data_IF_475177857074
#
_entry.id   IF_475177857074
#
_cell.length_a   1.000
_cell.length_b   1.000
_cell.length_c   1.000
_cell.angle_alpha   90.00
_cell.angle_beta   90.00
_cell.angle_gamma   90.00
#
_symmetry.space_group_name_H-M   'P 1'
#
loop_
_entity.id
_entity.type
_entity.pdbx_description
1 polymer ?
#
# COMPACT_ATOMS: atom_id res chain seq x y z
N UNK A 1 28.91 4.44 -9.36
CA UNK A 1 29.72 6.06 -9.53
C UNK A 1 28.30 6.69 -10.04
N UNK A 2 28.20 7.72 -9.28
CA UNK A 2 27.35 8.86 -9.72
C UNK A 2 28.15 9.77 -10.26
N UNK A 3 27.80 9.94 -11.75
CA UNK A 3 28.37 10.93 -12.55
C UNK A 3 28.07 12.44 -11.62
N UNK A 4 28.89 12.94 -10.81
CA UNK A 4 28.07 14.14 -10.35
C UNK A 4 27.93 15.51 -11.82
N UNK A 5 26.92 15.34 -12.52
CA UNK A 5 26.61 16.67 -13.79
C UNK A 5 26.96 18.21 -12.99
N UNK A 6 27.31 19.34 -13.98
CA UNK A 6 26.81 20.51 -13.41
C UNK A 6 25.06 20.85 -12.90
N UNK A 7 24.57 20.16 -14.09
CA UNK A 7 22.92 20.01 -13.52
C UNK A 7 22.65 19.64 -12.23
N UNK A 8 23.13 18.29 -11.73
CA UNK A 8 23.09 17.75 -10.57
C UNK A 8 23.40 18.50 -9.06
N UNK A 9 24.82 19.40 -9.51
CA UNK A 9 25.27 20.12 -8.48
C UNK A 9 24.29 21.83 -8.56
N UNK A 10 23.75 22.46 -9.67
CA UNK A 10 22.60 22.81 -9.25
C UNK A 10 21.71 23.15 -8.63
N UNK A 11 20.96 21.90 -8.67
CA UNK A 11 20.08 21.16 -7.86
C UNK A 11 20.01 21.21 -6.85
N UNK A 12 21.00 20.56 -6.37
CA UNK A 12 21.57 20.11 -5.01
C UNK A 12 21.63 21.26 -3.94
N UNK A 13 21.81 22.46 -4.29
CA UNK A 13 22.04 24.10 -3.43
C UNK A 13 20.83 23.91 -2.81
N UNK A 14 19.79 23.69 -3.21
CA UNK A 14 18.39 23.67 -2.49
C UNK A 14 18.08 22.54 -1.64
N UNK A 15 19.27 21.24 -1.55
CA UNK A 15 18.64 20.45 -0.54
C UNK A 15 18.74 21.12 0.61
N UNK A 16 17.75 20.27 1.74
CA UNK A 16 17.51 20.15 3.38
C UNK A 16 16.55 20.32 3.93
N UNK A 17 15.77 20.24 5.17
CA UNK A 17 14.36 20.37 5.57
C UNK A 17 14.25 21.83 5.54
N UNK A 18 13.09 21.98 5.08
CA UNK A 18 12.13 23.01 5.26
C UNK A 18 10.76 22.96 5.96
N UNK A 19 10.40 24.17 6.49
CA UNK A 19 9.09 24.02 6.97
C UNK A 19 8.07 23.71 5.84
N UNK A 20 6.85 23.17 6.54
CA UNK A 20 6.17 22.43 4.83
C UNK A 20 4.71 23.60 5.32
N UNK A 21 3.88 23.83 4.66
CA UNK A 21 2.80 24.33 4.40
C UNK A 21 1.52 24.31 5.06
N UNK A 22 1.26 22.63 5.70
CA UNK A 22 0.89 21.98 6.35
C UNK A 22 1.17 21.99 8.17
N UNK A 23 1.86 22.75 8.44
CA UNK A 23 3.22 22.97 9.43
C UNK A 23 3.64 22.03 10.13
N UNK A 24 4.52 20.76 8.64
CA UNK A 24 4.79 19.53 9.24
C UNK A 24 5.99 19.72 8.50
N UNK A 25 7.56 19.50 8.34
CA UNK A 25 8.39 19.39 7.53
C UNK A 25 8.19 18.80 6.44
N UNK A 26 9.18 19.61 5.29
CA UNK A 26 9.41 18.96 4.11
C UNK A 26 10.70 18.89 3.82
N UNK A 27 11.35 17.54 3.33
CA UNK A 27 12.64 17.38 3.12
C UNK A 27 12.82 17.35 1.70
N UNK A 28 13.64 18.32 1.06
CA UNK A 28 14.39 18.50 -0.40
C UNK A 28 15.36 17.86 -0.45
N UNK A 29 15.40 16.86 -1.17
CA UNK A 29 17.04 16.40 -2.45
C UNK A 29 16.40 16.07 -4.07
N UNK A 30 17.71 16.09 -4.68
CA UNK A 30 17.95 16.20 -5.59
C UNK A 30 18.55 14.52 -6.15
N UNK A 31 17.65 14.52 -7.31
CA UNK A 31 17.77 13.10 -7.97
C UNK A 31 18.86 13.11 -8.77
N UNK A 32 20.01 11.88 -8.24
CA UNK A 32 21.31 11.93 -9.08
C UNK A 32 21.32 11.50 -10.47
N UNK A 33 19.72 10.68 -10.69
CA UNK A 33 19.41 9.90 -12.24
C UNK A 33 18.72 10.99 -12.92
N UNK A 34 18.18 11.99 -12.82
CA UNK A 34 17.39 12.45 -13.52
C UNK A 34 17.75 14.33 -13.66
N UNK A 35 18.22 14.90 -12.32
CA UNK A 35 19.15 15.71 -12.37
C UNK A 35 17.69 16.61 -11.45
N UNK A 36 16.54 16.24 -11.32
CA UNK A 36 15.36 16.73 -10.54
C UNK A 36 15.32 17.37 -9.18
N UNK A 37 14.95 17.87 -8.59
CA UNK A 37 14.92 18.75 -7.11
C UNK A 37 13.40 17.76 -6.87
N UNK A 38 13.20 16.84 -6.09
CA UNK A 38 12.43 16.11 -5.57
C UNK A 38 12.04 16.43 -3.52
N UNK A 39 10.68 16.62 -3.56
CA UNK A 39 10.01 16.98 -2.61
C UNK A 39 9.29 16.13 -1.70
N UNK A 40 9.73 15.44 -0.44
CA UNK A 40 9.39 14.64 0.18
C UNK A 40 8.46 14.81 1.62
N UNK A 41 7.48 14.35 1.39
CA UNK A 41 6.49 14.73 2.05
C UNK A 41 5.83 13.00 2.88
N UNK A 42 6.48 12.91 4.19
CA UNK A 42 6.14 11.94 4.65
C UNK A 42 6.51 10.50 3.84
N UNK A 43 7.32 10.66 3.53
CA UNK A 43 7.53 9.32 2.64
C UNK A 43 7.75 9.35 1.12
N UNK A 44 6.52 10.35 0.53
CA UNK A 44 5.59 10.00 -0.78
C UNK A 44 6.73 11.18 -1.62
N UNK A 45 7.46 10.73 -2.48
CA UNK A 45 8.02 11.80 -3.76
C UNK A 45 7.38 12.44 -4.75
N UNK A 46 7.60 13.92 -4.45
CA UNK A 46 7.00 15.09 -5.24
C UNK A 46 8.14 15.73 -6.18
N UNK A 47 8.13 15.02 -7.24
CA UNK A 47 9.47 15.77 -8.27
C UNK A 47 9.07 16.86 -8.68
N UNK A 48 9.42 18.00 -8.64
CA UNK A 48 9.84 20.03 -9.01
C UNK A 48 10.01 19.90 -10.34
N UNK A 49 9.04 20.33 -11.44
CA UNK A 49 9.89 20.61 -12.52
C UNK A 49 10.55 22.37 -12.58
N UNK A 50 12.12 21.95 -13.54
CA UNK A 50 12.57 23.41 -13.31
C UNK A 50 12.14 24.12 -14.31
N UNK A 51 11.69 25.87 -14.19
CA UNK A 51 11.44 26.47 -15.00
C UNK A 51 12.21 27.28 -14.64
N UNK A 52 13.13 28.03 -14.05
CA UNK A 52 14.26 28.91 -13.71
C UNK A 52 15.34 28.70 -13.25
N UNK A 53 16.45 29.38 -12.87
CA UNK A 53 17.23 28.95 -12.65
C UNK A 53 17.31 29.04 -10.80
N UNK A 54 16.19 29.64 -9.91
CA UNK A 54 15.24 29.26 -8.58
C UNK A 54 13.89 29.07 -8.59
N UNK A 55 13.61 28.82 -9.99
CA UNK A 55 11.71 28.76 -10.06
C UNK A 55 12.40 27.44 -10.56
N UNK A 56 10.92 26.73 -9.58
CA UNK A 56 10.32 25.36 -10.09
C UNK A 56 9.17 24.83 -9.77
N UNK A 57 8.42 24.29 -10.28
CA UNK A 57 6.48 23.73 -10.34
C UNK A 57 6.88 22.57 -9.94
N UNK A 58 5.63 22.43 -8.81
CA UNK A 58 4.98 21.12 -8.35
C UNK A 58 4.35 20.12 -9.75
N UNK A 59 3.67 18.82 -8.58
CA UNK A 59 2.37 18.36 -9.82
C UNK A 59 1.16 19.27 -9.95
N UNK A 60 1.12 19.99 -9.09
CA UNK A 60 -0.55 20.75 -9.31
C UNK A 60 -0.21 21.81 -10.44
N UNK A 61 1.33 22.11 -10.85
CA UNK A 61 1.51 22.99 -11.44
C UNK A 61 1.60 25.12 -10.68
N UNK A 62 1.88 24.85 -9.68
CA UNK A 62 2.17 26.05 -8.62
C UNK A 62 3.37 26.20 -9.05
N UNK A 63 3.75 27.23 -8.56
CA UNK A 63 5.35 28.05 -8.82
C UNK A 63 5.81 28.02 -7.35
N UNK A 64 6.99 27.44 -6.95
CA UNK A 64 7.77 27.52 -6.08
C UNK A 64 9.28 27.85 -6.54
N UNK A 65 9.44 29.32 -5.62
CA UNK A 65 10.87 30.27 -6.09
C UNK A 65 11.71 29.79 -4.67
N UNK A 66 12.45 29.00 -4.81
CA UNK A 66 13.79 28.73 -3.50
C UNK A 66 14.56 30.22 -3.58
N UNK A 67 15.08 30.52 -2.36
CA UNK A 67 15.77 31.49 -1.95
C UNK A 67 17.09 30.83 -1.10
N UNK A 68 18.29 31.11 -1.57
CA UNK A 68 19.50 30.62 -0.63
C UNK A 68 20.11 31.77 -0.21
N UNK A 69 19.64 33.22 0.27
CA UNK A 69 20.12 34.21 0.54
C UNK A 69 20.03 34.17 2.26
N UNK A 70 21.43 34.20 2.91
CA UNK A 70 21.51 34.43 4.18
C UNK A 70 20.09 35.43 5.12
N UNK A 71 19.65 34.49 6.20
CA UNK A 71 18.46 34.88 6.91
C UNK A 71 17.45 34.49 6.01
N UNK A 72 17.12 34.16 4.65
CA UNK A 72 15.90 34.29 3.42
C UNK A 72 15.52 32.83 2.92
N UNK A 73 16.67 31.89 3.69
CA UNK A 73 17.17 30.91 3.07
C UNK A 73 15.65 29.89 3.50
N UNK A 74 15.16 29.49 1.85
CA UNK A 74 13.65 28.92 2.51
C UNK A 74 13.02 29.31 0.43
N UNK A 75 11.77 28.24 0.74
CA UNK A 75 10.78 28.79 -0.57
C UNK A 75 9.35 29.69 -0.54
N UNK A 76 9.09 29.89 -1.39
CA UNK A 76 7.75 30.55 -1.50
C UNK A 76 6.80 30.01 -2.48
N UNK A 77 5.67 29.84 -2.30
CA UNK A 77 4.81 29.46 -3.52
C UNK A 77 4.01 30.56 -4.06
N UNK A 78 4.38 30.81 -4.92
CA UNK A 78 3.94 32.47 -5.69
C UNK A 78 2.52 32.15 -6.19
N UNK A 79 2.27 31.29 -6.30
CA UNK A 79 0.09 31.22 -6.30
C UNK A 79 -0.36 30.26 -5.58
N UNK A 80 0.21 30.85 -4.25
CA UNK A 80 -0.88 30.63 -2.88
C UNK A 80 -1.49 31.51 -2.47
N UNK A 81 -2.35 31.43 -1.79
CA UNK A 81 -3.10 32.19 -0.82
C UNK A 81 -1.90 33.19 -0.54
N UNK A 82 -1.28 32.99 0.20
CA UNK A 82 0.02 33.61 0.97
C UNK A 82 1.21 33.63 0.26
N UNK A 83 1.34 34.58 -1.16
CA UNK A 83 2.14 34.21 -2.01
C UNK A 83 3.74 35.02 -1.46
N UNK A 84 3.43 35.77 -0.57
CA UNK A 84 5.10 36.23 0.16
C UNK A 84 5.30 35.51 1.06
N UNK A 85 4.50 34.71 1.80
CA UNK A 85 5.03 33.48 2.86
C UNK A 85 6.20 32.52 2.38
N UNK A 86 7.40 32.76 3.80
CA UNK A 86 8.37 32.26 3.33
C UNK A 86 8.45 30.82 4.35
N UNK A 87 8.21 29.97 3.76
CA UNK A 87 8.94 28.22 4.62
C UNK A 87 10.01 28.37 4.60
N UNK A 88 10.62 28.15 5.57
CA UNK A 88 12.19 28.25 6.03
C UNK A 88 12.81 27.40 5.70
N UNK A 89 13.74 27.20 5.64
CA UNK A 89 15.04 26.04 5.54
C UNK A 89 15.52 26.16 7.13
N UNK A 90 15.37 24.66 8.20
CA UNK A 90 15.31 24.60 9.16
C UNK A 90 16.28 23.36 9.76
N UNK A 91 17.08 22.70 8.05
CA UNK A 91 18.10 21.46 8.78
C UNK A 91 18.59 21.86 7.58
N UNK A 92 19.82 21.49 8.00
CA UNK A 92 20.42 20.29 6.82
C UNK A 92 20.12 19.28 5.97
N UNK A 93 20.51 18.76 5.38
CA UNK A 93 20.42 17.32 4.44
C UNK A 93 20.57 16.57 5.27
N UNK A 94 19.91 15.39 5.24
CA UNK A 94 19.49 13.89 6.05
C UNK A 94 20.62 13.28 4.61
N UNK A 95 21.83 12.51 5.68
CA UNK A 95 22.38 11.72 4.73
C UNK A 95 21.30 10.89 3.68
N UNK A 96 21.97 10.74 2.70
CA UNK A 96 21.33 10.35 1.59
C UNK A 96 21.12 9.00 1.43
N UNK A 97 20.11 8.70 2.00
CA UNK A 97 20.05 6.88 1.47
C UNK A 97 19.75 6.75 0.35
N UNK A 98 20.65 6.47 -0.96
CA UNK A 98 20.51 5.68 -2.47
C UNK A 98 19.44 5.13 -2.73
N UNK A 99 19.14 4.06 -1.52
CA UNK A 99 17.86 3.39 -2.17
C UNK A 99 16.61 4.07 -2.20
N UNK A 100 16.32 5.40 -2.14
CA UNK A 100 15.29 6.30 -2.52
C UNK A 100 15.61 6.53 -3.56
N UNK A 101 16.42 6.67 -4.51
CA UNK A 101 16.55 6.35 -6.08
C UNK A 101 16.57 5.34 -6.66
N UNK A 102 16.93 4.04 -6.24
CA UNK A 102 17.13 2.99 -6.69
C UNK A 102 16.72 1.97 -5.97
N UNK A 103 16.32 1.15 -7.08
CA UNK A 103 15.35 -0.40 -6.13
C UNK A 103 15.98 -1.38 -5.38
N UNK A 104 17.85 -1.58 -6.20
CA UNK A 104 18.66 -2.31 -5.75
C UNK A 104 19.61 -1.89 -5.96
N UNK A 105 20.99 -1.82 -5.38
CA UNK A 105 22.44 -1.36 -5.40
C UNK A 105 22.75 -2.54 -6.81
N UNK A 106 22.68 -1.74 -8.27
CA UNK A 106 22.84 -2.62 -9.11
C UNK A 106 24.90 -3.59 -8.79
N UNK A 107 23.90 -4.75 -8.83
CA UNK A 107 24.80 -6.22 -9.00
C UNK A 107 24.90 -6.05 -10.26
N UNK A 108 26.22 -6.89 -10.74
CA UNK A 108 26.85 -7.64 -11.84
C UNK A 108 26.13 -8.98 -11.87
N UNK A 109 25.63 -9.48 -10.39
CA UNK A 109 25.59 -11.05 -10.30
C UNK A 109 23.85 -10.99 -10.72
N UNK A 110 23.22 -10.20 -11.45
CA UNK A 110 21.91 -10.49 -11.63
C UNK A 110 21.41 -10.84 -10.09
N UNK A 111 19.41 -10.73 -10.45
CA UNK A 111 18.75 -11.06 -9.54
C UNK A 111 18.71 -12.88 -9.40
N UNK A 112 18.77 -13.49 -7.94
CA UNK A 112 18.62 -14.48 -7.57
C UNK A 112 17.27 -15.15 -6.75
N UNK A 113 16.33 -15.67 -7.25
CA UNK A 113 15.49 -16.09 -6.37
C UNK A 113 15.64 -16.61 -5.49
N UNK A 114 15.20 -16.19 -3.93
CA UNK A 114 15.25 -16.84 -2.90
C UNK A 114 13.95 -17.38 -2.02
N UNK A 115 13.71 -18.46 -1.86
CA UNK A 115 12.35 -18.57 -1.17
C UNK A 115 12.56 -17.44 0.39
N UNK A 116 11.26 -17.15 0.56
CA UNK A 116 10.91 -16.58 1.32
C UNK A 116 11.33 -16.81 3.29
N UNK A 117 12.25 -16.40 3.93
CA UNK A 117 12.26 -16.47 5.49
C UNK A 117 11.34 -16.32 6.46
N UNK A 118 11.16 -17.83 6.94
CA UNK A 118 10.02 -17.47 8.29
C UNK A 118 9.94 -16.29 8.93
N UNK A 119 9.21 -15.84 9.67
CA UNK A 119 8.76 -14.64 10.12
C UNK A 119 7.75 -14.77 11.32
N UNK A 120 7.88 -14.29 12.42
CA UNK A 120 6.22 -14.26 13.09
C UNK A 120 5.85 -13.64 12.68
N UNK A 121 5.12 -13.77 12.05
CA UNK A 121 3.81 -12.68 11.84
C UNK A 121 2.48 -14.06 11.13
N UNK A 122 2.78 -14.77 11.43
CA UNK A 122 1.81 -16.12 11.35
C UNK A 122 1.61 -16.87 9.54
N UNK A 123 1.96 -16.18 8.99
CA UNK A 123 2.00 -16.63 7.25
C UNK A 123 3.65 -17.88 6.83
N UNK A 124 2.94 -19.23 6.80
CA UNK A 124 3.66 -20.06 6.75
C UNK A 124 4.52 -19.82 5.45
N UNK A 125 5.71 -20.45 4.59
CA UNK A 125 6.50 -19.81 3.74
C UNK A 125 6.63 -21.15 3.11
N UNK A 126 7.27 -21.05 1.75
CA UNK A 126 7.46 -22.02 0.64
C UNK A 126 8.15 -21.37 -0.37
N UNK A 127 8.47 -22.80 -1.15
CA UNK A 127 9.43 -22.49 -2.36
C UNK A 127 8.22 -22.38 -3.47
N UNK A 128 8.63 -22.05 -4.83
CA UNK A 128 7.78 -21.68 -5.71
C UNK A 128 8.07 -23.59 -6.42
N UNK A 129 7.11 -23.95 -6.65
CA UNK A 129 6.72 -25.59 -6.60
C UNK A 129 5.94 -25.49 -7.53
N UNK A 130 5.96 -26.54 -8.46
CA UNK A 130 4.79 -27.04 -9.86
C UNK A 130 4.42 -26.23 -11.00
N UNK A 131 3.34 -26.58 -12.01
CA UNK A 131 3.52 -26.01 -13.03
C UNK A 131 2.81 -24.45 -13.40
N UNK A 132 1.41 -23.87 -11.95
CA UNK A 132 1.01 -22.71 -11.37
C UNK A 132 1.94 -22.11 -11.70
N UNK A 133 3.16 -21.51 -10.97
CA UNK A 133 3.80 -20.68 -11.20
C UNK A 133 5.15 -20.63 -11.37
N UNK A 134 5.26 -20.29 -12.56
CA UNK A 134 6.53 -20.15 -13.30
C UNK A 134 7.89 -19.12 -12.70
N UNK A 135 8.39 -20.28 -12.52
CA UNK A 135 10.27 -19.42 -11.67
C UNK A 135 10.96 -18.21 -12.52
N UNK A 136 10.73 -19.01 -13.75
CA UNK A 136 11.41 -17.69 -14.98
C UNK A 136 10.92 -16.59 -14.98
N UNK A 137 9.96 -16.38 -15.54
CA UNK A 137 9.02 -15.62 -15.37
C UNK A 137 9.04 -14.62 -14.14
N UNK A 138 8.92 -15.34 -12.67
CA UNK A 138 9.43 -14.74 -11.41
C UNK A 138 10.94 -13.79 -11.20
N UNK A 139 11.84 -14.80 -11.62
CA UNK A 139 13.07 -13.63 -12.22
C UNK A 139 12.87 -13.15 -13.07
N UNK A 140 12.82 -13.15 -14.04
CA UNK A 140 12.43 -11.73 -14.99
C UNK A 140 11.68 -11.21 -14.90
N UNK A 141 10.79 -10.69 -13.47
CA UNK A 141 10.10 -9.75 -12.95
C UNK A 141 11.04 -8.97 -11.96
N UNK A 142 11.40 -10.07 -11.22
CA UNK A 142 12.55 -9.45 -9.93
C UNK A 142 13.89 -8.30 -10.60
N UNK A 143 14.14 -8.98 -12.03
CA UNK A 143 15.07 -8.27 -12.56
C UNK A 143 14.80 -6.78 -13.34
N UNK A 144 13.54 -7.25 -14.03
CA UNK A 144 13.19 -5.92 -14.88
C UNK A 144 12.93 -4.96 -13.61
N UNK A 145 12.59 -5.22 -12.44
CA UNK A 145 12.12 -4.23 -11.08
C UNK A 145 13.17 -3.66 -10.79
N UNK A 146 14.23 -4.70 -10.32
CA UNK A 146 15.57 -4.70 -9.46
C UNK A 146 16.14 -3.55 -10.72
N UNK A 147 16.58 -3.74 -11.96
CA UNK A 147 16.94 -2.83 -13.30
C UNK A 147 16.25 -1.24 -13.02
N UNK A 148 15.03 -1.09 -12.43
CA UNK A 148 14.34 -0.05 -12.55
C UNK A 148 13.50 0.09 -13.76
N UNK A 149 13.26 -0.89 -14.47
CA UNK A 149 11.93 -1.11 -15.88
C UNK A 149 10.79 -0.58 -15.43
N UNK A 150 10.34 -0.92 -14.04
CA UNK A 150 9.38 -0.12 -13.26
C UNK A 150 9.55 0.31 -12.07
N UNK A 151 9.22 1.87 -12.32
CA UNK A 151 10.09 2.67 -11.34
C UNK A 151 8.47 2.68 -9.98
N UNK A 152 8.91 2.92 -9.07
CA UNK A 152 7.96 3.31 -7.60
C UNK A 152 7.25 1.78 -7.39
N UNK A 153 7.98 0.93 -7.74
CA UNK A 153 7.15 -0.48 -7.07
C UNK A 153 8.13 -1.10 -5.88
N UNK A 154 7.45 -1.14 -4.51
CA UNK A 154 7.86 -0.53 -3.15
C UNK A 154 8.33 -2.54 -2.75
N UNK A 155 7.18 -3.27 -3.14
CA UNK A 155 7.21 -4.81 -2.70
C UNK A 155 6.39 -5.49 -3.51
N UNK A 156 6.87 -7.17 -3.91
CA UNK A 156 6.05 -7.84 -4.11
C UNK A 156 6.31 -9.05 -3.47
N UNK A 157 4.84 -9.32 -3.39
CA UNK A 157 4.33 -10.66 -2.50
C UNK A 157 3.63 -11.57 -3.06
N UNK A 158 4.03 -13.14 -2.97
CA UNK A 158 3.34 -13.86 -4.28
C UNK A 158 3.31 -14.86 -3.02
N UNK A 159 1.49 -15.15 -2.86
CA UNK A 159 1.22 -16.59 -1.70
C UNK A 159 0.38 -17.67 -2.66
N UNK A 160 1.38 -18.80 -2.76
CA UNK A 160 0.68 -19.88 -3.64
C UNK A 160 0.12 -21.01 -2.36
N UNK A 161 -1.13 -21.78 -2.64
CA UNK A 161 -1.55 -22.80 -1.78
C UNK A 161 -1.38 -22.20 -0.35
N UNK A 162 -1.43 -21.22 0.22
CA UNK A 162 -1.75 -20.70 1.55
C UNK A 162 0.01 -20.82 1.97
N UNK A 163 0.97 -20.90 1.20
CA UNK A 163 2.16 -20.25 1.58
C UNK A 163 2.89 -18.69 1.21
N UNK A 164 3.70 -18.40 1.30
CA UNK A 164 4.42 -17.33 1.42
C UNK A 164 5.61 -17.54 0.06
N UNK A 165 5.56 -17.81 -0.78
CA UNK A 165 6.33 -18.45 -1.93
C UNK A 165 8.03 -17.33 -2.50
N UNK A 166 7.06 -16.08 -2.86
CA UNK A 166 7.77 -15.28 -3.34
C UNK A 166 8.11 -14.29 -2.32
N UNK A 167 9.11 -12.76 -2.06
CA UNK A 167 8.79 -11.71 -0.90
C UNK A 167 9.86 -11.03 -1.50
N UNK A 168 9.60 -9.83 -2.17
CA UNK A 168 10.79 -9.32 -2.44
C UNK A 168 10.71 -7.58 -1.98
N UNK A 169 11.58 -6.69 -1.61
CA UNK A 169 11.42 -5.58 -1.03
C UNK A 169 12.22 -4.51 -1.81
N UNK A 170 12.00 -3.40 -2.64
CA UNK A 170 13.23 -2.32 -3.34
C UNK A 170 13.00 -1.23 -2.73
N UNK A 171 13.79 -0.72 -2.84
CA UNK A 171 14.36 0.73 -2.82
C UNK A 171 14.78 0.72 -0.67
N UNK A 172 14.03 1.68 0.03
CA UNK A 172 14.03 2.21 1.27
C UNK A 172 13.07 1.42 1.85
N UNK A 173 12.52 0.30 1.29
CA UNK A 173 11.59 -0.48 2.29
C UNK A 173 11.86 -1.83 2.46
N UNK A 174 10.64 -2.08 3.60
CA UNK A 174 10.81 -3.55 4.12
C UNK A 174 9.34 -3.92 4.22
N UNK A 175 9.45 -5.32 5.32
CA UNK A 175 8.46 -5.84 5.56
C UNK A 175 7.43 -5.34 6.66
N UNK A 176 8.27 -4.11 7.11
CA UNK A 176 8.12 -3.15 8.48
C UNK A 176 7.50 -1.99 8.09
N UNK A 177 7.75 -1.43 6.59
CA UNK A 177 7.43 -0.26 6.22
C UNK A 177 5.79 -0.11 5.88
N UNK A 178 5.23 1.14 6.44
CA UNK A 178 3.65 1.39 6.18
C UNK A 178 3.39 2.00 4.73
N UNK A 179 2.68 1.50 4.70
CA UNK A 179 1.44 2.30 3.31
C UNK A 179 0.33 2.58 3.58
N UNK A 180 -0.17 3.77 3.12
CA UNK A 180 -1.39 4.17 3.10
C UNK A 180 -2.44 3.11 2.39
N UNK A 181 -3.09 2.03 2.73
CA UNK A 181 -4.05 1.03 2.22
C UNK A 181 -5.01 2.05 1.20
N UNK A 182 -5.21 3.31 1.00
CA UNK A 182 -6.02 3.95 0.16
C UNK A 182 -7.71 3.20 0.25
N UNK A 183 -7.78 2.73 -1.09
CA UNK A 183 -9.17 2.07 -1.31
C UNK A 183 -8.83 0.84 -1.36
N UNK A 184 -7.64 -0.05 -1.01
CA UNK A 184 -7.54 -1.25 -0.33
C UNK A 184 -8.42 -1.26 0.53
N UNK A 185 -8.56 -0.59 1.40
CA UNK A 185 -9.51 -0.55 2.84
C UNK A 185 -11.28 -1.16 2.59
N UNK A 186 -11.38 -0.78 1.57
CA UNK A 186 -13.02 -1.00 1.11
C UNK A 186 -12.75 -2.59 0.70
N UNK A 187 -11.81 -3.66 0.16
CA UNK A 187 -11.68 -5.07 0.40
C UNK A 187 -12.10 -5.52 1.80
N UNK A 188 -11.48 -4.72 2.86
CA UNK A 188 -11.53 -5.30 4.08
C UNK A 188 -12.68 -5.41 4.70
N UNK A 189 -13.63 -3.85 4.40
CA UNK A 189 -14.95 -3.52 4.71
C UNK A 189 -15.56 -4.40 4.59
N UNK A 190 -15.65 -4.48 3.10
CA UNK A 190 -16.35 -5.62 2.30
C UNK A 190 -16.46 -7.10 3.06
N UNK A 191 -15.23 -7.44 2.93
CA UNK A 191 -15.34 -8.74 3.82
C UNK A 191 -15.94 -8.76 4.79
N UNK A 192 -15.73 -7.81 5.98
CA UNK A 192 -16.17 -7.84 7.46
C UNK A 192 -17.43 -7.73 7.09
N UNK A 193 -18.11 -6.92 5.92
CA UNK A 193 -19.94 -6.84 5.78
C UNK A 193 -20.52 -8.23 5.81
N UNK A 194 -19.71 -8.83 5.00
CA UNK A 194 -20.01 -10.29 4.39
C UNK A 194 -19.94 -11.18 5.60
N UNK A 195 -18.81 -11.19 6.22
CA UNK A 195 -19.17 -12.24 7.29
C UNK A 195 -20.15 -11.90 8.76
N UNK A 196 -20.52 -10.43 8.42
CA UNK A 196 -21.51 -9.94 9.75
C UNK A 196 -22.78 -10.51 9.30
N UNK A 197 -22.89 -10.46 7.59
CA UNK A 197 -24.20 -11.06 7.21
C UNK A 197 -24.24 -12.39 7.43
N UNK A 198 -23.65 -13.51 6.89
CA UNK A 198 -23.09 -14.77 7.49
C UNK A 198 -23.40 -15.29 8.71
N UNK A 199 -23.07 -14.59 9.64
CA UNK A 199 -23.24 -14.89 11.14
C UNK A 199 -24.58 -14.28 11.62
N UNK A 200 -25.32 -13.66 10.90
CA UNK A 200 -26.76 -13.11 11.39
C UNK A 200 -27.67 -14.48 10.76
N UNK A 201 -27.53 -14.50 9.33
CA UNK A 201 -27.89 -15.49 8.99
C UNK A 201 -27.71 -17.32 9.47
N UNK A 202 -26.96 -17.44 9.88
CA UNK A 202 -26.48 -18.42 10.80
C UNK A 202 -27.18 -18.72 11.62
N UNK A 203 -27.58 -17.34 12.46
CA UNK A 203 -27.84 -17.22 13.91
C UNK A 203 -29.64 -17.29 13.76
N UNK A 204 -29.82 -16.73 12.68
CA UNK A 204 -31.76 -16.90 12.30
C UNK A 204 -32.05 -18.34 12.05
N UNK A 205 -31.14 -18.88 11.58
CA UNK A 205 -31.41 -20.20 11.21
C UNK A 205 -31.45 -21.42 12.53
N UNK A 206 -30.49 -20.67 13.37
CA UNK A 206 -30.70 -21.82 14.99
C UNK A 206 -31.65 -21.17 15.36
N UNK A 207 -32.76 -20.11 15.49
CA UNK A 207 -33.54 -19.75 16.09
C UNK A 207 -35.02 -20.26 15.30
N UNK A 208 -34.90 -20.65 13.67
CA UNK A 208 -36.24 -20.96 12.96
C UNK A 208 -35.97 -22.73 13.65
N UNK A 209 -35.08 -23.62 13.70
CA UNK A 209 -34.82 -24.66 14.12
C UNK A 209 -35.38 -25.05 15.30
N UNK A 210 -35.43 -24.06 16.01
CA UNK A 210 -36.18 -24.52 17.76
C UNK A 210 -37.32 -24.36 17.46
N UNK A 211 -37.80 -23.37 17.01
CA UNK A 211 -39.56 -23.46 17.12
C UNK A 211 -40.25 -24.17 16.09
N UNK A 212 -39.30 -25.61 14.96
CA UNK A 212 -40.34 -26.00 14.64
C UNK A 212 -40.24 -27.58 15.14
N UNK A 213 -39.31 -27.52 16.07
CA UNK A 213 -39.13 -29.00 16.88
C UNK A 213 -40.12 -29.75 17.80
N UNK A 214 -41.04 -28.14 18.42
CA UNK A 214 -42.06 -28.54 19.90
C UNK A 214 -43.48 -28.71 18.76
N UNK A 215 -43.64 -28.84 17.99
CA UNK A 215 -44.87 -29.54 17.14
C UNK A 215 -44.95 -31.18 16.56
N UNK A 216 -44.80 -31.81 17.58
CA UNK A 216 -45.04 -33.08 17.11
C UNK A 216 -44.25 -34.29 18.39
N UNK A 217 -45.31 -34.41 19.55
CA UNK A 217 -45.74 -34.90 20.52
C UNK A 217 -46.58 -34.47 21.20
N UNK A 218 -48.04 -35.32 20.70
CA UNK A 218 -49.39 -35.53 21.74
C UNK A 218 -50.10 -36.70 20.98
N UNK A 219 -49.26 -37.51 21.50
CA UNK A 219 -50.11 -39.20 21.17
C UNK A 219 -51.33 -39.07 22.07
N UNK A 220 -52.74 -39.48 20.98
CA UNK A 220 -53.05 -40.83 22.22
C UNK A 220 -54.22 -41.72 20.68
N UNK A 221 -53.80 -42.46 20.44
CA UNK A 221 -55.32 -43.20 19.51
C UNK A 221 -54.84 -45.20 20.60
N UNK A 222 -55.48 -45.06 21.33
CA UNK A 222 -55.97 -46.48 22.11
C UNK A 222 -56.82 -47.03 21.60
N UNK A 223 -57.00 -48.55 21.11
CA UNK A 223 -57.97 -49.38 20.28
C UNK A 223 -59.31 -49.25 21.44
N UNK A 224 -60.26 -49.76 20.52
CA UNK A 224 -61.50 -50.41 20.80
C UNK A 224 -62.48 -48.88 21.25
N UNK A 225 -62.98 -48.67 20.33
CA UNK A 225 -64.51 -48.68 20.76
C UNK A 225 -65.28 -48.19 19.16
N UNK A 226 -65.82 -50.08 18.74
CA UNK A 226 -67.21 -49.29 17.47
C UNK A 226 -67.98 -49.27 18.17
N UNK A 227 -68.72 -48.20 18.28
CA UNK A 227 -70.39 -47.95 18.42
C UNK A 227 -70.79 -46.53 18.09
N UNK A 228 -71.44 -46.34 16.63
CA UNK A 228 -72.60 -45.75 16.29
C UNK A 228 -72.10 -43.92 15.59
N UNK A 229 -73.10 -43.62 14.53
CA UNK A 229 -73.62 -42.52 14.16
C UNK A 229 -72.24 -41.60 13.50
N UNK A 230 -72.65 -42.01 11.64
CA UNK A 230 -73.42 -41.43 10.69
C UNK A 230 -73.40 -40.20 10.52
N UNK A 231 -72.39 -39.61 9.41
CA UNK A 231 -72.97 -38.07 8.77
C UNK A 231 -71.39 -37.45 9.05
N UNK A 232 -71.44 -37.06 7.48
CA UNK A 232 -70.85 -35.70 6.70
C UNK A 232 -69.72 -35.41 6.97
N UNK A 233 -68.73 -36.10 6.04
CA UNK A 233 -68.36 -35.39 4.89
C UNK A 233 -67.43 -34.05 4.80
N UNK A 234 -66.36 -34.92 3.98
CA UNK A 234 -65.46 -33.91 2.96
C UNK A 234 -63.85 -33.43 3.54
N UNK A 235 -62.94 -34.30 3.68
CA UNK A 235 -61.43 -34.27 3.39
C UNK A 235 -61.65 -33.27 1.72
N UNK A 236 -60.14 -32.56 1.28
CA UNK A 236 -59.06 -32.72 1.84
C UNK A 236 -59.06 -30.70 1.49
#
# INVERSE_FOLDING_TARGET
MVVLTPEYERVRHYEGIYEDEGGGTLQITASPRDNVLVAVLDGAKYPLKTVGADLFTNNTGQRVKFSLETGHEGYRLLDSAEPGRLYRRIGARTPLDERIWYPRTHSRLGYKYAPPLPRDDGLPVGAVEGPLLDLTRLREMGEAIAAGSYPDVHSVLVAQRGRLVFEEYFYEYDGKSRHAFRSATKRVVSALVGLAIAKRTAQRSSTAGAAAVRRRVSADCTPDTMRNAVSRSKTC
#
